data_IF_042940489608
#
_entry.id   IF_042940489608
#
_cell.length_a   1.000
_cell.length_b   1.000
_cell.length_c   1.000
_cell.angle_alpha   90.00
_cell.angle_beta   90.00
_cell.angle_gamma   90.00
#
_symmetry.space_group_name_H-M   'P 1'
#
loop_
_entity.id
_entity.type
_entity.pdbx_description
1 polymer ?
2 polymer ?
3 non-polymer ?
4 water ?
#
# COMPACT_ATOMS: atom_id res chain seq x y z
N UNK A 1 -22.36 -3.91 -10.30
CA UNK A 1 -22.13 -5.25 -9.70
C UNK A 1 -23.05 -5.42 -8.51
N UNK A 2 -22.66 -6.25 -7.53
CA UNK A 2 -23.60 -6.62 -6.48
C UNK A 2 -24.01 -5.44 -5.62
N UNK A 3 -23.23 -4.36 -5.59
CA UNK A 3 -23.55 -3.21 -4.75
C UNK A 3 -24.27 -2.14 -5.51
N UNK A 4 -24.65 -2.42 -6.75
CA UNK A 4 -25.24 -1.41 -7.61
C UNK A 4 -26.60 -0.91 -7.16
N UNK A 5 -27.33 -1.72 -6.41
CA UNK A 5 -28.63 -1.30 -5.89
C UNK A 5 -28.58 -0.59 -4.54
N UNK A 6 -27.43 -0.48 -3.88
CA UNK A 6 -27.35 0.17 -2.58
C UNK A 6 -26.89 1.62 -2.71
N UNK A 7 -27.51 2.49 -1.90
CA UNK A 7 -27.12 3.91 -1.86
C UNK A 7 -25.65 4.08 -1.50
N UNK A 8 -25.01 5.05 -2.15
CA UNK A 8 -23.64 5.43 -1.79
C UNK A 8 -23.48 5.60 -0.28
N UNK A 9 -24.36 6.39 0.34
CA UNK A 9 -24.19 6.68 1.76
C UNK A 9 -24.34 5.41 2.60
N UNK A 10 -25.25 4.53 2.21
CA UNK A 10 -25.42 3.25 2.92
C UNK A 10 -24.17 2.38 2.79
N UNK A 11 -23.54 2.35 1.61
CA UNK A 11 -22.29 1.62 1.44
C UNK A 11 -21.20 2.15 2.37
N UNK A 12 -21.08 3.47 2.47
CA UNK A 12 -20.11 4.07 3.37
C UNK A 12 -20.44 3.72 4.82
N UNK A 13 -21.72 3.85 5.19
CA UNK A 13 -22.12 3.50 6.55
C UNK A 13 -21.77 2.04 6.88
N UNK A 14 -22.02 1.13 5.94
CA UNK A 14 -21.75 -0.29 6.16
C UNK A 14 -20.26 -0.57 6.14
N UNK A 15 -19.49 0.17 5.35
CA UNK A 15 -18.03 0.02 5.42
C UNK A 15 -17.52 0.32 6.82
N UNK A 16 -18.06 1.36 7.46
CA UNK A 16 -17.62 1.71 8.81
C UNK A 16 -18.04 0.66 9.82
N UNK A 17 -19.23 0.08 9.66
CA UNK A 17 -19.65 -1.05 10.50
C UNK A 17 -18.74 -2.26 10.30
N UNK A 18 -18.46 -2.61 9.04
CA UNK A 18 -17.55 -3.71 8.75
C UNK A 18 -16.20 -3.50 9.40
N UNK A 19 -15.68 -2.27 9.38
CA UNK A 19 -14.41 -2.00 10.04
C UNK A 19 -14.50 -2.29 11.54
N UNK A 20 -15.58 -1.87 12.18
CA UNK A 20 -15.74 -2.12 13.61
C UNK A 20 -15.82 -3.60 13.92
N UNK A 21 -16.38 -4.39 13.02
CA UNK A 21 -16.51 -5.82 13.18
C UNK A 21 -15.30 -6.59 12.64
N UNK A 22 -14.28 -5.87 12.20
CA UNK A 22 -13.09 -6.47 11.57
C UNK A 22 -13.46 -7.39 10.40
N UNK A 23 -14.45 -6.98 9.62
CA UNK A 23 -14.92 -7.72 8.46
C UNK A 23 -14.36 -7.01 7.22
N UNK A 24 -13.07 -7.22 6.96
CA UNK A 24 -12.42 -6.37 5.98
C UNK A 24 -12.74 -6.75 4.54
N UNK A 25 -13.04 -8.02 4.25
CA UNK A 25 -13.51 -8.36 2.91
C UNK A 25 -14.83 -7.65 2.63
N UNK A 26 -15.78 -7.68 3.57
CA UNK A 26 -17.01 -6.94 3.40
C UNK A 26 -16.72 -5.45 3.23
N UNK A 27 -15.83 -4.92 4.05
CA UNK A 27 -15.51 -3.49 4.01
C UNK A 27 -15.01 -3.10 2.63
N UNK A 28 -14.13 -3.94 2.05
CA UNK A 28 -13.59 -3.68 0.73
C UNK A 28 -14.68 -3.73 -0.33
N UNK A 29 -15.57 -4.72 -0.24
CA UNK A 29 -16.65 -4.80 -1.21
C UNK A 29 -17.58 -3.59 -1.13
N UNK A 30 -17.88 -3.12 0.07
CA UNK A 30 -18.70 -1.92 0.22
C UNK A 30 -18.02 -0.71 -0.40
N UNK A 31 -16.73 -0.53 -0.15
CA UNK A 31 -16.04 0.64 -0.69
C UNK A 31 -15.84 0.54 -2.18
N UNK A 32 -15.62 -0.66 -2.72
CA UNK A 32 -15.63 -0.82 -4.16
C UNK A 32 -16.97 -0.35 -4.73
N UNK A 33 -18.07 -0.73 -4.10
CA UNK A 33 -19.38 -0.28 -4.57
C UNK A 33 -19.51 1.22 -4.53
N UNK A 34 -19.01 1.84 -3.45
CA UNK A 34 -19.04 3.29 -3.33
C UNK A 34 -18.24 3.97 -4.43
N UNK A 35 -17.02 3.48 -4.71
CA UNK A 35 -16.21 4.04 -5.79
C UNK A 35 -16.97 3.97 -7.12
N UNK A 36 -17.59 2.82 -7.39
CA UNK A 36 -18.28 2.58 -8.65
C UNK A 36 -19.52 3.45 -8.82
N UNK A 37 -19.97 4.14 -7.79
CA UNK A 37 -21.01 5.13 -7.97
C UNK A 37 -20.55 6.29 -8.85
N UNK A 38 -19.23 6.48 -9.02
CA UNK A 38 -18.70 7.45 -9.94
C UNK A 38 -18.36 8.82 -9.38
N UNK A 39 -18.73 9.12 -8.14
CA UNK A 39 -18.37 10.38 -7.52
C UNK A 39 -16.98 10.28 -6.88
N UNK A 40 -16.30 11.43 -6.78
CA UNK A 40 -15.01 11.49 -6.12
C UNK A 40 -15.18 11.12 -4.65
N UNK A 41 -14.08 10.73 -4.02
CA UNK A 41 -14.10 10.34 -2.63
C UNK A 41 -13.54 11.46 -1.77
N UNK A 42 -14.17 11.64 -0.62
CA UNK A 42 -13.62 12.54 0.40
C UNK A 42 -12.38 11.95 1.05
N UNK A 43 -11.73 12.74 1.91
CA UNK A 43 -10.55 12.28 2.61
C UNK A 43 -10.86 11.05 3.47
N UNK A 44 -11.94 11.12 4.24
CA UNK A 44 -12.32 10.00 5.09
C UNK A 44 -12.66 8.76 4.26
N UNK A 45 -13.34 8.97 3.13
CA UNK A 45 -13.72 7.86 2.26
C UNK A 45 -12.51 7.21 1.60
N UNK A 46 -11.52 8.01 1.21
CA UNK A 46 -10.29 7.45 0.65
C UNK A 46 -9.62 6.58 1.68
N UNK A 47 -9.64 7.00 2.94
CA UNK A 47 -9.00 6.19 3.97
C UNK A 47 -9.79 4.94 4.29
N UNK A 48 -11.13 4.95 4.14
CA UNK A 48 -11.86 3.70 4.31
C UNK A 48 -11.49 2.70 3.22
N UNK A 49 -11.37 3.19 1.99
CA UNK A 49 -10.99 2.36 0.86
C UNK A 49 -9.63 1.73 1.09
N UNK A 50 -8.64 2.53 1.50
CA UNK A 50 -7.30 2.01 1.68
C UNK A 50 -7.23 1.05 2.87
N UNK A 51 -7.86 1.39 3.99
CA UNK A 51 -7.85 0.49 5.15
C UNK A 51 -8.40 -0.88 4.77
N UNK A 52 -9.49 -0.89 3.99
CA UNK A 52 -10.14 -2.15 3.68
C UNK A 52 -9.23 -3.07 2.88
N UNK A 53 -8.75 -2.58 1.74
CA UNK A 53 -7.92 -3.40 0.88
C UNK A 53 -6.55 -3.68 1.49
N UNK A 54 -5.98 -2.76 2.28
CA UNK A 54 -4.70 -3.05 2.92
C UNK A 54 -4.82 -4.26 3.84
N UNK A 55 -5.93 -4.36 4.55
CA UNK A 55 -6.16 -5.50 5.44
C UNK A 55 -6.41 -6.79 4.66
N UNK A 56 -7.22 -6.73 3.61
CA UNK A 56 -7.47 -7.92 2.79
C UNK A 56 -6.15 -8.44 2.19
N UNK A 57 -5.44 -7.57 1.47
CA UNK A 57 -4.21 -7.99 0.80
C UNK A 57 -3.12 -8.31 1.82
N UNK A 58 -3.15 -7.68 3.00
CA UNK A 58 -2.18 -8.01 4.03
C UNK A 58 -2.27 -9.46 4.49
N UNK A 59 -3.48 -9.94 4.72
CA UNK A 59 -3.66 -11.35 5.06
C UNK A 59 -3.22 -12.28 3.94
N UNK A 60 -3.53 -11.94 2.69
CA UNK A 60 -3.14 -12.77 1.57
C UNK A 60 -1.62 -12.84 1.44
N UNK A 61 -0.94 -11.69 1.60
CA UNK A 61 0.51 -11.63 1.51
C UNK A 61 1.16 -12.47 2.62
N UNK A 62 0.63 -12.37 3.84
CA UNK A 62 1.17 -13.15 4.93
C UNK A 62 1.02 -14.65 4.66
N UNK A 63 -0.14 -15.06 4.16
CA UNK A 63 -0.37 -16.47 3.82
C UNK A 63 0.56 -16.91 2.70
N UNK A 64 0.70 -16.08 1.66
CA UNK A 64 1.58 -16.40 0.55
C UNK A 64 3.01 -16.61 1.04
N UNK A 65 3.46 -15.79 1.99
CA UNK A 65 4.83 -15.92 2.45
C UNK A 65 5.00 -17.23 3.21
N UNK A 66 4.04 -17.60 4.06
CA UNK A 66 4.09 -18.88 4.75
C UNK A 66 4.21 -20.03 3.74
N UNK A 67 3.37 -20.01 2.71
CA UNK A 67 3.34 -21.10 1.76
C UNK A 67 4.60 -21.11 0.89
N UNK A 68 5.07 -19.92 0.48
CA UNK A 68 6.28 -19.84 -0.32
C UNK A 68 7.49 -20.36 0.44
N UNK A 69 7.53 -20.14 1.74
CA UNK A 69 8.63 -20.65 2.57
C UNK A 69 8.59 -22.17 2.65
N UNK A 70 7.40 -22.75 2.88
CA UNK A 70 7.25 -24.21 2.85
C UNK A 70 7.71 -24.78 1.52
N UNK A 71 7.32 -24.12 0.42
CA UNK A 71 7.66 -24.58 -0.92
C UNK A 71 9.16 -24.55 -1.13
N UNK A 72 9.81 -23.48 -0.69
CA UNK A 72 11.26 -23.39 -0.88
C UNK A 72 11.97 -24.49 -0.09
N UNK A 73 11.54 -24.73 1.14
CA UNK A 73 12.13 -25.80 1.95
C UNK A 73 11.95 -27.14 1.26
N UNK A 74 10.82 -27.34 0.57
CA UNK A 74 10.56 -28.61 -0.09
C UNK A 74 11.46 -28.82 -1.29
N UNK A 75 12.15 -27.79 -1.75
CA UNK A 75 13.09 -27.93 -2.84
C UNK A 75 14.55 -27.92 -2.37
N UNK A 76 14.77 -28.05 -1.05
CA UNK A 76 16.12 -28.14 -0.52
C UNK A 76 16.65 -29.57 -0.67
N UNK A 77 17.97 -29.69 -0.68
CA UNK A 77 18.61 -31.00 -0.71
C UNK A 77 18.11 -31.87 0.43
N UNK A 78 17.64 -33.07 0.09
CA UNK A 78 17.24 -34.03 1.09
C UNK A 78 15.80 -33.94 1.54
N UNK A 79 15.00 -33.05 0.95
CA UNK A 79 13.59 -32.94 1.31
C UNK A 79 12.81 -34.05 0.64
N UNK A 80 11.96 -34.72 1.41
CA UNK A 80 11.15 -35.78 0.87
C UNK A 80 10.13 -35.20 -0.10
N UNK A 81 9.92 -35.88 -1.23
CA UNK A 81 8.96 -35.43 -2.22
C UNK A 81 7.54 -35.59 -1.69
N UNK A 82 6.74 -34.53 -1.78
CA UNK A 82 5.39 -34.58 -1.26
C UNK A 82 4.31 -34.31 -2.32
N UNK A 83 4.71 -34.12 -3.58
CA UNK A 83 3.76 -33.95 -4.66
C UNK A 83 3.50 -32.49 -4.95
N UNK A 84 2.45 -32.21 -5.72
CA UNK A 84 2.22 -30.85 -6.24
C UNK A 84 1.45 -29.94 -5.31
N UNK A 85 1.04 -30.42 -4.14
CA UNK A 85 0.02 -29.72 -3.36
C UNK A 85 0.51 -28.38 -2.84
N UNK A 86 1.76 -28.32 -2.36
CA UNK A 86 2.27 -27.04 -1.84
C UNK A 86 2.26 -25.99 -2.94
N UNK A 87 2.86 -26.31 -4.09
CA UNK A 87 2.84 -25.39 -5.22
C UNK A 87 1.41 -25.02 -5.60
N UNK A 88 0.52 -26.02 -5.72
CA UNK A 88 -0.85 -25.71 -6.12
C UNK A 88 -1.49 -24.69 -5.19
N UNK A 89 -1.34 -24.92 -3.89
CA UNK A 89 -2.03 -24.09 -2.93
C UNK A 89 -1.39 -22.71 -2.85
N UNK A 90 -0.04 -22.64 -2.95
CA UNK A 90 0.60 -21.33 -3.10
C UNK A 90 0.10 -20.60 -4.34
N UNK A 91 -0.02 -21.29 -5.46
CA UNK A 91 -0.56 -20.67 -6.66
C UNK A 91 -1.99 -20.20 -6.45
N UNK A 92 -2.80 -20.95 -5.69
CA UNK A 92 -4.19 -20.53 -5.45
C UNK A 92 -4.23 -19.23 -4.68
N UNK A 93 -3.44 -19.14 -3.62
CA UNK A 93 -3.39 -17.93 -2.82
C UNK A 93 -2.82 -16.78 -3.63
N UNK A 94 -1.77 -17.06 -4.42
CA UNK A 94 -1.16 -16.05 -5.28
C UNK A 94 -2.17 -15.48 -6.27
N UNK A 95 -2.95 -16.35 -6.89
CA UNK A 95 -3.93 -15.89 -7.87
C UNK A 95 -4.99 -15.00 -7.22
N UNK A 96 -5.44 -15.37 -6.01
CA UNK A 96 -6.42 -14.57 -5.30
C UNK A 96 -5.84 -13.19 -4.95
N UNK A 97 -4.60 -13.17 -4.48
CA UNK A 97 -3.91 -11.92 -4.16
C UNK A 97 -3.77 -11.03 -5.40
N UNK A 98 -3.32 -11.60 -6.51
CA UNK A 98 -3.23 -10.83 -7.75
C UNK A 98 -4.58 -10.28 -8.16
N UNK A 99 -5.65 -11.03 -7.92
CA UNK A 99 -6.96 -10.56 -8.29
C UNK A 99 -7.35 -9.33 -7.50
N UNK A 100 -7.03 -9.33 -6.21
CA UNK A 100 -7.32 -8.17 -5.37
C UNK A 100 -6.50 -6.96 -5.84
N UNK A 101 -5.21 -7.17 -6.09
CA UNK A 101 -4.38 -6.08 -6.60
C UNK A 101 -4.94 -5.54 -7.91
N UNK A 102 -5.34 -6.43 -8.81
CA UNK A 102 -5.92 -5.99 -10.07
C UNK A 102 -7.20 -5.20 -9.86
N UNK A 103 -8.01 -5.61 -8.89
CA UNK A 103 -9.25 -4.90 -8.60
C UNK A 103 -8.97 -3.48 -8.13
N UNK A 104 -8.01 -3.33 -7.22
CA UNK A 104 -7.67 -1.99 -6.71
C UNK A 104 -7.11 -1.13 -7.84
N UNK A 105 -6.17 -1.70 -8.62
CA UNK A 105 -5.59 -0.95 -9.73
C UNK A 105 -6.65 -0.56 -10.74
N UNK A 106 -7.68 -1.40 -10.90
CA UNK A 106 -8.75 -1.08 -11.81
C UNK A 106 -9.60 0.07 -11.34
N UNK A 107 -9.83 0.15 -10.02
CA UNK A 107 -10.58 1.26 -9.47
C UNK A 107 -9.80 2.55 -9.65
N UNK A 108 -8.48 2.49 -9.46
CA UNK A 108 -7.66 3.68 -9.61
C UNK A 108 -7.66 4.15 -11.06
N UNK A 109 -7.64 3.21 -12.00
CA UNK A 109 -7.64 3.53 -13.41
C UNK A 109 -9.02 3.88 -13.95
N UNK A 110 -10.09 3.45 -13.29
CA UNK A 110 -11.46 3.74 -13.72
C UNK A 110 -12.34 4.15 -12.53
N UNK A 111 -12.27 5.41 -12.08
CA UNK A 111 -11.57 6.51 -12.73
C UNK A 111 -11.04 7.46 -11.67
N UNK A 112 -10.61 6.89 -10.55
CA UNK A 112 -10.21 7.69 -9.39
C UNK A 112 -9.07 8.64 -9.72
N UNK A 113 -7.99 8.15 -10.35
CA UNK A 113 -6.81 8.97 -10.54
C UNK A 113 -7.10 10.12 -11.51
N UNK A 114 -7.78 9.83 -12.63
CA UNK A 114 -7.95 10.88 -13.61
C UNK A 114 -8.84 12.02 -13.12
N UNK A 115 -9.71 11.79 -12.13
CA UNK A 115 -10.51 12.91 -11.64
C UNK A 115 -9.89 13.58 -10.42
N UNK A 116 -8.77 13.09 -9.91
CA UNK A 116 -8.18 13.59 -8.67
C UNK A 116 -7.23 14.73 -9.01
N UNK A 117 -7.61 15.95 -8.64
CA UNK A 117 -6.81 17.12 -8.97
C UNK A 117 -6.09 17.78 -7.80
N UNK A 118 -6.63 17.65 -6.60
CA UNK A 118 -5.95 18.20 -5.44
C UNK A 118 -4.76 17.33 -5.07
N UNK A 119 -3.72 17.95 -4.53
CA UNK A 119 -2.52 17.20 -4.19
C UNK A 119 -2.82 16.05 -3.23
N UNK A 120 -3.68 16.29 -2.23
CA UNK A 120 -3.92 15.27 -1.21
C UNK A 120 -4.52 14.02 -1.82
N UNK A 121 -5.49 14.17 -2.72
CA UNK A 121 -6.10 12.99 -3.33
C UNK A 121 -5.19 12.37 -4.37
N UNK A 122 -4.57 13.19 -5.21
CA UNK A 122 -3.77 12.62 -6.28
C UNK A 122 -2.59 11.84 -5.72
N UNK A 123 -1.91 12.38 -4.73
CA UNK A 123 -0.76 11.69 -4.13
C UNK A 123 -1.21 10.43 -3.43
N UNK A 124 -2.33 10.50 -2.71
CA UNK A 124 -2.87 9.31 -2.04
C UNK A 124 -3.12 8.19 -3.05
N UNK A 125 -3.74 8.52 -4.18
CA UNK A 125 -4.10 7.47 -5.14
C UNK A 125 -2.86 6.91 -5.85
N UNK A 126 -1.88 7.78 -6.14
CA UNK A 126 -0.67 7.30 -6.81
C UNK A 126 0.20 6.48 -5.87
N UNK A 127 0.23 6.83 -4.58
CA UNK A 127 0.85 5.95 -3.60
C UNK A 127 0.17 4.59 -3.60
N UNK A 128 -1.18 4.57 -3.64
CA UNK A 128 -1.88 3.30 -3.70
C UNK A 128 -1.51 2.53 -4.96
N UNK A 129 -1.44 3.21 -6.10
CA UNK A 129 -1.05 2.53 -7.33
C UNK A 129 0.34 1.90 -7.19
N UNK A 130 1.28 2.67 -6.63
CA UNK A 130 2.61 2.11 -6.40
C UNK A 130 2.59 0.95 -5.43
N UNK A 131 1.83 1.08 -4.34
CA UNK A 131 1.75 0.00 -3.37
C UNK A 131 1.24 -1.29 -4.00
N UNK A 132 0.17 -1.22 -4.81
CA UNK A 132 -0.39 -2.47 -5.29
C UNK A 132 0.41 -3.06 -6.44
N UNK A 133 1.11 -2.24 -7.24
CA UNK A 133 2.09 -2.82 -8.15
C UNK A 133 3.24 -3.45 -7.39
N UNK A 134 3.65 -2.88 -6.26
CA UNK A 134 4.68 -3.49 -5.44
C UNK A 134 4.24 -4.86 -4.91
N UNK A 135 2.98 -4.99 -4.46
CA UNK A 135 2.50 -6.30 -4.02
C UNK A 135 2.49 -7.29 -5.17
N UNK A 136 2.13 -6.85 -6.38
CA UNK A 136 2.27 -7.71 -7.54
C UNK A 136 3.72 -8.10 -7.76
N UNK A 137 4.65 -7.14 -7.59
CA UNK A 137 6.07 -7.43 -7.78
C UNK A 137 6.59 -8.46 -6.80
N UNK A 138 6.05 -8.49 -5.58
CA UNK A 138 6.53 -9.42 -4.55
C UNK A 138 6.37 -10.87 -4.97
N UNK A 139 5.35 -11.18 -5.78
CA UNK A 139 5.07 -12.55 -6.19
C UNK A 139 5.42 -12.80 -7.65
N UNK A 140 5.92 -11.78 -8.36
CA UNK A 140 6.21 -11.92 -9.77
C UNK A 140 7.54 -12.63 -9.98
N UNK A 141 7.57 -13.53 -10.96
CA UNK A 141 8.76 -14.33 -11.25
C UNK A 141 9.07 -14.43 -12.74
N UNK A 142 8.12 -14.00 -13.57
C UNK A 142 8.95 -13.13 -16.17
N UNK A 143 8.19 -13.05 -17.26
CA UNK A 143 8.49 -12.09 -18.32
C UNK A 143 8.17 -10.65 -17.91
N UNK A 144 7.25 -10.46 -16.97
CA UNK A 144 6.70 -9.16 -16.70
C UNK A 144 7.18 -8.55 -15.39
N UNK A 145 8.04 -9.25 -14.64
CA UNK A 145 8.51 -8.72 -13.37
C UNK A 145 9.10 -7.33 -13.53
N UNK A 146 9.93 -7.13 -14.56
CA UNK A 146 10.59 -5.83 -14.69
C UNK A 146 9.58 -4.73 -14.96
N UNK A 147 8.57 -5.03 -15.79
CA UNK A 147 7.57 -4.00 -16.09
C UNK A 147 6.68 -3.75 -14.88
N UNK A 148 6.38 -4.78 -14.10
CA UNK A 148 5.60 -4.57 -12.87
C UNK A 148 6.37 -3.66 -11.92
N UNK A 149 7.66 -3.95 -11.74
CA UNK A 149 8.52 -3.12 -10.90
C UNK A 149 8.56 -1.68 -11.40
N UNK A 150 8.70 -1.49 -12.71
CA UNK A 150 8.79 -0.13 -13.22
C UNK A 150 7.45 0.59 -13.11
N UNK A 151 6.32 -0.13 -13.20
CA UNK A 151 5.03 0.51 -12.96
C UNK A 151 4.91 1.00 -11.51
N UNK A 152 5.35 0.19 -10.55
CA UNK A 152 5.38 0.69 -9.17
C UNK A 152 6.25 1.93 -9.05
N UNK A 153 7.48 1.86 -9.58
CA UNK A 153 8.41 2.98 -9.48
C UNK A 153 7.80 4.25 -10.07
N UNK A 154 7.20 4.13 -11.26
CA UNK A 154 6.66 5.29 -11.96
C UNK A 154 5.54 5.95 -11.17
N UNK A 155 4.64 5.16 -10.59
CA UNK A 155 3.56 5.69 -9.77
C UNK A 155 4.12 6.42 -8.54
N UNK A 156 5.04 5.76 -7.83
CA UNK A 156 5.67 6.37 -6.66
C UNK A 156 6.38 7.68 -7.02
N UNK A 157 7.08 7.70 -8.16
CA UNK A 157 7.85 8.89 -8.55
C UNK A 157 6.92 10.06 -8.87
N UNK A 158 5.81 9.81 -9.58
CA UNK A 158 4.85 10.89 -9.83
C UNK A 158 4.29 11.42 -8.52
N UNK A 159 3.96 10.53 -7.59
CA UNK A 159 3.46 10.95 -6.29
C UNK A 159 4.51 11.74 -5.53
N UNK A 160 5.77 11.28 -5.55
CA UNK A 160 6.84 12.02 -4.88
C UNK A 160 6.98 13.42 -5.43
N UNK A 161 6.98 13.54 -6.78
CA UNK A 161 7.14 14.84 -7.41
C UNK A 161 6.05 15.81 -6.97
N UNK A 162 4.79 15.37 -6.98
CA UNK A 162 3.68 16.21 -6.56
C UNK A 162 3.79 16.54 -5.08
N UNK A 163 4.14 15.56 -4.26
CA UNK A 163 4.16 15.78 -2.82
C UNK A 163 5.23 16.78 -2.45
N UNK A 164 6.39 16.73 -3.10
CA UNK A 164 7.44 17.68 -2.76
C UNK A 164 7.08 19.10 -3.17
N UNK A 165 6.36 19.25 -4.28
CA UNK A 165 5.96 20.57 -4.75
C UNK A 165 4.79 21.15 -3.94
N UNK A 166 3.83 20.31 -3.56
CA UNK A 166 2.50 20.80 -3.14
C UNK A 166 2.20 20.61 -1.66
N UNK A 167 3.03 19.87 -0.93
CA UNK A 167 2.76 19.50 0.45
C UNK A 167 3.93 19.86 1.34
N UNK A 168 3.67 20.19 2.61
CA UNK A 168 4.77 20.40 3.54
C UNK A 168 5.45 19.09 3.87
N UNK A 169 6.70 19.16 4.33
CA UNK A 169 7.49 17.94 4.58
C UNK A 169 6.96 17.11 5.70
N UNK A 170 6.11 17.67 6.56
CA UNK A 170 5.49 16.94 7.65
C UNK A 170 4.15 16.29 7.29
N UNK A 171 3.64 16.53 6.08
CA UNK A 171 2.35 15.97 5.70
C UNK A 171 2.36 14.44 5.85
N UNK A 172 1.40 13.88 6.60
CA UNK A 172 1.44 12.42 6.84
C UNK A 172 1.38 11.57 5.58
N UNK A 173 0.70 12.03 4.54
CA UNK A 173 0.67 11.27 3.29
C UNK A 173 2.03 11.31 2.62
N UNK A 174 2.65 12.48 2.57
CA UNK A 174 4.00 12.59 2.03
C UNK A 174 4.95 11.67 2.78
N UNK A 175 4.87 11.65 4.11
CA UNK A 175 5.76 10.81 4.92
C UNK A 175 5.52 9.33 4.65
N UNK A 176 4.26 8.90 4.56
CA UNK A 176 3.97 7.49 4.32
C UNK A 176 4.34 7.06 2.92
N UNK A 177 4.13 7.95 1.94
CA UNK A 177 4.61 7.68 0.59
C UNK A 177 6.11 7.46 0.60
N UNK A 178 6.87 8.33 1.27
CA UNK A 178 8.32 8.18 1.31
C UNK A 178 8.71 6.88 2.02
N UNK A 179 8.07 6.59 3.15
CA UNK A 179 8.30 5.32 3.85
C UNK A 179 8.20 4.14 2.91
N UNK A 180 7.10 4.05 2.17
CA UNK A 180 6.86 2.91 1.30
C UNK A 180 7.78 2.90 0.08
N UNK A 181 8.01 4.06 -0.56
CA UNK A 181 8.92 4.09 -1.70
C UNK A 181 10.32 3.70 -1.26
N UNK A 182 10.69 4.08 -0.03
CA UNK A 182 11.97 3.66 0.53
C UNK A 182 12.05 2.14 0.66
N UNK A 183 10.98 1.51 1.17
CA UNK A 183 10.94 0.05 1.25
C UNK A 183 10.99 -0.58 -0.13
N UNK A 184 10.29 0.01 -1.10
CA UNK A 184 10.40 -0.43 -2.49
C UNK A 184 11.85 -0.47 -2.95
N UNK A 185 12.59 0.64 -2.74
CA UNK A 185 14.00 0.65 -3.09
C UNK A 185 14.74 -0.47 -2.40
N UNK A 186 14.48 -0.68 -1.12
CA UNK A 186 15.30 -1.59 -0.34
C UNK A 186 15.11 -3.04 -0.77
N UNK A 187 13.85 -3.47 -0.91
CA UNK A 187 13.59 -4.90 -1.04
C UNK A 187 12.97 -5.30 -2.37
N UNK A 188 12.56 -4.35 -3.22
CA UNK A 188 12.09 -4.67 -4.57
C UNK A 188 13.14 -4.30 -5.63
N UNK A 189 13.69 -3.10 -5.54
CA UNK A 189 14.59 -2.58 -6.59
C UNK A 189 16.06 -2.86 -6.30
N UNK A 190 16.37 -3.58 -5.24
CA UNK A 190 17.75 -3.92 -4.88
C UNK A 190 18.60 -2.66 -4.74
N UNK A 191 18.04 -1.59 -4.16
CA UNK A 191 18.72 -0.30 -4.01
C UNK A 191 18.71 0.16 -2.57
N UNK A 192 19.37 -0.58 -1.67
CA UNK A 192 19.33 -0.20 -0.26
C UNK A 192 19.90 1.17 0.03
N UNK A 193 20.91 1.62 -0.73
CA UNK A 193 21.46 2.95 -0.46
C UNK A 193 20.43 4.04 -0.78
N UNK A 194 19.66 3.87 -1.86
CA UNK A 194 18.60 4.81 -2.17
C UNK A 194 17.53 4.79 -1.09
N UNK A 195 17.19 3.59 -0.61
CA UNK A 195 16.20 3.44 0.45
C UNK A 195 16.60 4.21 1.70
N UNK A 196 17.86 4.08 2.10
CA UNK A 196 18.36 4.72 3.30
C UNK A 196 18.43 6.22 3.12
N UNK A 197 18.96 6.68 1.99
CA UNK A 197 19.01 8.11 1.71
C UNK A 197 17.62 8.73 1.75
N UNK A 198 16.65 8.11 1.09
CA UNK A 198 15.31 8.68 1.08
C UNK A 198 14.72 8.76 2.48
N UNK A 199 14.87 7.71 3.28
CA UNK A 199 14.29 7.71 4.61
C UNK A 199 14.93 8.78 5.49
N UNK A 200 16.25 8.92 5.41
CA UNK A 200 16.95 9.89 6.26
C UNK A 200 16.63 11.32 5.85
N UNK A 201 16.61 11.60 4.55
CA UNK A 201 16.27 12.94 4.09
C UNK A 201 14.85 13.30 4.46
N UNK A 202 13.93 12.37 4.26
CA UNK A 202 12.53 12.60 4.61
C UNK A 202 12.39 12.87 6.09
N UNK A 203 13.07 12.07 6.91
CA UNK A 203 13.02 12.28 8.35
C UNK A 203 13.57 13.66 8.71
N UNK A 204 14.73 14.03 8.18
CA UNK A 204 15.39 15.28 8.59
C UNK A 204 14.56 16.49 8.16
N UNK A 205 13.97 16.45 6.96
CA UNK A 205 13.18 17.58 6.50
C UNK A 205 11.89 17.71 7.28
N UNK A 206 11.31 16.59 7.72
CA UNK A 206 10.13 16.69 8.57
C UNK A 206 10.50 17.24 9.94
N UNK A 207 11.60 16.75 10.52
CA UNK A 207 12.04 17.24 11.83
C UNK A 207 12.12 18.77 11.85
N UNK A 208 12.67 19.34 10.79
CA UNK A 208 12.89 20.78 10.72
C UNK A 208 11.61 21.58 10.54
N UNK A 209 10.49 20.95 10.19
CA UNK A 209 9.20 21.61 9.98
C UNK A 209 8.24 21.39 11.15
N UNK A 210 8.60 20.54 12.12
CA UNK A 210 7.69 20.25 13.23
C UNK A 210 7.28 21.51 13.97
N UNK A 211 8.17 22.51 14.03
CA UNK A 211 7.89 23.68 14.83
C UNK A 211 6.68 24.46 14.35
N UNK A 212 6.23 24.23 13.11
CA UNK A 212 5.10 24.94 12.53
C UNK A 212 3.75 24.35 12.91
N UNK A 213 3.74 23.22 13.60
CA UNK A 213 2.57 22.39 13.75
C UNK A 213 1.88 22.54 15.11
N UNK A 214 0.56 22.34 15.09
CA UNK A 214 -0.21 22.15 16.30
C UNK A 214 0.19 20.87 17.02
N UNK A 215 -0.32 20.72 18.25
CA UNK A 215 -0.08 19.50 19.01
C UNK A 215 -0.63 18.28 18.28
N UNK A 216 -1.82 18.38 17.70
CA UNK A 216 -2.41 17.22 17.04
C UNK A 216 -1.66 16.88 15.76
N UNK A 217 -1.28 17.88 14.97
CA UNK A 217 -0.52 17.62 13.75
C UNK A 217 0.87 17.08 14.09
N UNK A 218 1.48 17.60 15.14
CA UNK A 218 2.77 17.09 15.61
C UNK A 218 2.70 15.59 15.94
N UNK A 219 1.66 15.17 16.65
CA UNK A 219 1.51 13.75 16.93
C UNK A 219 1.35 12.93 15.66
N UNK A 220 0.54 13.42 14.71
CA UNK A 220 0.33 12.73 13.45
C UNK A 220 1.65 12.54 12.70
N UNK A 221 2.45 13.60 12.60
CA UNK A 221 3.68 13.55 11.83
C UNK A 221 4.75 12.73 12.53
N UNK A 222 4.88 12.88 13.85
CA UNK A 222 5.94 12.19 14.56
C UNK A 222 5.68 10.68 14.58
N UNK A 223 4.42 10.28 14.54
CA UNK A 223 4.09 8.86 14.46
C UNK A 223 4.73 8.25 13.21
N UNK A 224 4.57 8.89 12.06
CA UNK A 224 5.13 8.30 10.84
C UNK A 224 6.63 8.53 10.78
N UNK A 225 7.14 9.61 11.36
CA UNK A 225 8.59 9.79 11.44
C UNK A 225 9.24 8.64 12.22
N UNK A 226 8.56 8.13 13.26
CA UNK A 226 9.13 7.03 14.02
C UNK A 226 9.21 5.75 13.18
N UNK A 227 8.28 5.56 12.24
CA UNK A 227 8.40 4.41 11.34
C UNK A 227 9.61 4.54 10.44
N UNK A 228 9.87 5.73 9.89
CA UNK A 228 11.09 5.97 9.12
C UNK A 228 12.33 5.68 9.95
N UNK A 229 12.36 6.17 11.19
CA UNK A 229 13.52 5.95 12.05
C UNK A 229 13.73 4.47 12.35
N UNK A 230 12.64 3.74 12.61
CA UNK A 230 12.73 2.31 12.87
C UNK A 230 13.36 1.58 11.68
N UNK A 231 12.96 1.96 10.46
CA UNK A 231 13.54 1.32 9.29
C UNK A 231 15.03 1.64 9.16
N UNK A 232 15.40 2.91 9.33
CA UNK A 232 16.82 3.27 9.30
C UNK A 232 17.61 2.49 10.34
N UNK A 233 17.08 2.35 11.57
CA UNK A 233 17.77 1.57 12.60
C UNK A 233 17.92 0.12 12.18
N UNK A 234 16.91 -0.42 11.51
CA UNK A 234 16.96 -1.80 11.08
C UNK A 234 17.98 -1.99 9.98
N UNK A 235 18.16 -0.98 9.13
CA UNK A 235 18.96 -1.10 7.91
C UNK A 235 20.40 -0.65 8.09
N UNK A 236 20.72 -0.02 9.21
CA UNK A 236 22.07 0.49 9.43
C UNK A 236 22.61 -0.03 10.78
N UNK B 6 12.30 -7.96 14.31
CA UNK B 6 11.86 -6.65 13.84
C UNK B 6 11.79 -6.60 12.32
N UNK B 7 10.63 -6.23 11.79
CA UNK B 7 10.40 -6.14 10.35
C UNK B 7 10.20 -4.68 9.95
N UNK B 8 10.59 -4.37 8.72
CA UNK B 8 10.46 -2.99 8.26
C UNK B 8 9.00 -2.58 8.17
N UNK B 9 8.76 -1.27 8.29
CA UNK B 9 7.42 -0.73 8.23
C UNK B 9 7.02 -0.23 6.85
N UNK B 10 5.81 -0.60 6.43
CA UNK B 10 5.08 0.16 5.41
C UNK B 10 3.75 0.58 6.00
N UNK B 11 3.11 1.58 5.42
CA UNK B 11 1.81 1.97 5.94
C UNK B 11 0.82 2.20 4.81
X LIG C 1 -28.48 7.47 -4.79
X LIG D 1 -11.60 16.39 -9.26
#
# INVERSE_FOLDING_TARGET
>A
GAMGSMERASLIQKAKLAEQAERYEDMAAFMKGAVEKGEELSCEERNLLSVAYKNVVGGQRAAWRVLSSIEQKSNEEGSEEKGPEVREYREKVETELQGVCDTVLGLLDSHLIKEAGDAESRVFYLKMKGDYYRYLAEVATGDDKKRIIDSARSAYQEAMDISKKEMPPTNPIRLGLALNFSVFHYEIANSPEEAISLAKTTFDEAMADLHTLSEDSYKDSTLIMQLLRDNLTLWTADNAGEEGGEAPQEPQS
>B
KSPEKNERHTC
>C hetero
1 MG MG
>D hetero
1 MG MG
#
